data_IF_571374777868
#
_entry.id   IF_571374777868
#
_cell.length_a   1.000
_cell.length_b   1.000
_cell.length_c   1.000
_cell.angle_alpha   90.00
_cell.angle_beta   90.00
_cell.angle_gamma   90.00
#
_symmetry.space_group_name_H-M   'P 1'
#
loop_
_entity.id
_entity.type
_entity.pdbx_description
1 polymer ?
#
# COMPACT_ATOMS: atom_id res chain seq x y z
N UNK A 1 0.65 -17.84 7.27
CA UNK A 1 1.65 -18.59 6.23
C UNK A 1 1.89 -17.14 5.05
N UNK A 2 3.22 -17.58 4.80
CA UNK A 2 3.59 -16.85 3.59
C UNK A 2 3.19 -16.94 2.15
N UNK A 3 2.89 -16.12 1.31
CA UNK A 3 2.63 -16.55 -0.54
C UNK A 3 3.83 -16.26 -1.37
N UNK A 4 4.61 -14.89 -0.94
CA UNK A 4 5.58 -14.41 -1.50
C UNK A 4 6.55 -13.79 -0.16
N UNK A 5 7.64 -13.43 -0.44
CA UNK A 5 8.13 -12.40 0.59
C UNK A 5 9.14 -11.16 -0.77
N UNK A 6 8.93 -10.13 -0.04
CA UNK A 6 9.71 -9.09 -0.86
C UNK A 6 10.93 -9.66 -1.67
N UNK A 7 11.88 -10.36 -1.85
CA UNK A 7 13.20 -10.47 -2.70
C UNK A 7 12.63 -11.38 -3.61
N UNK A 8 11.27 -12.56 -3.00
CA UNK A 8 11.32 -13.34 -4.48
C UNK A 8 10.93 -12.13 -6.12
N UNK A 9 11.44 -13.41 -7.17
CA UNK A 9 11.64 -12.27 -8.56
C UNK A 9 10.14 -13.12 -9.48
N UNK A 10 9.43 -12.59 -9.60
CA UNK A 10 8.87 -12.11 -10.78
C UNK A 10 8.39 -11.29 -11.87
N UNK A 11 7.91 -11.72 -12.83
CA UNK A 11 8.25 -10.95 -14.09
C UNK A 11 6.97 -9.87 -14.30
N UNK A 12 7.76 -8.97 -14.48
CA UNK A 12 6.54 -7.65 -15.07
C UNK A 12 6.76 -8.08 -16.72
N UNK A 13 5.71 -8.87 -17.27
CA UNK A 13 5.52 -8.60 -18.70
C UNK A 13 4.05 -9.28 -18.83
N UNK A 14 3.60 -9.22 -20.71
CA UNK A 14 1.90 -9.69 -20.78
C UNK A 14 1.62 -10.63 -20.12
N UNK A 15 0.59 -10.81 -19.64
CA UNK A 15 -0.15 -12.00 -19.15
C UNK A 15 -1.33 -11.70 -19.79
N UNK A 16 -2.17 -12.60 -20.19
CA UNK A 16 -3.79 -13.54 -20.36
C UNK A 16 -4.26 -14.29 -19.33
N UNK A 17 -5.04 -13.73 -18.52
CA UNK A 17 -5.89 -14.70 -17.88
C UNK A 17 -7.54 -14.59 -18.55
N UNK A 18 -7.86 -15.50 -18.90
CA UNK A 18 -9.18 -15.79 -19.96
C UNK A 18 -8.73 -14.76 -20.91
N UNK A 19 -10.14 -13.94 -20.66
CA UNK A 19 -10.05 -12.77 -21.84
C UNK A 19 -9.61 -11.50 -21.23
N UNK A 20 -8.74 -11.25 -19.95
CA UNK A 20 -8.20 -10.05 -19.20
C UNK A 20 -6.69 -9.74 -19.56
N UNK A 21 -6.42 -8.99 -20.33
CA UNK A 21 -5.08 -8.46 -20.70
C UNK A 21 -5.31 -7.19 -20.34
N UNK A 22 -4.45 -7.00 -18.75
CA UNK A 22 -3.82 -6.03 -18.20
C UNK A 22 -2.99 -5.66 -18.89
N UNK A 23 -2.61 -4.09 -18.39
CA UNK A 23 -1.76 -3.23 -18.65
C UNK A 23 -0.87 -2.20 -17.53
N UNK A 24 0.38 -2.13 -18.09
CA UNK A 24 0.88 -1.12 -16.95
C UNK A 24 0.51 0.23 -17.06
N UNK A 25 0.54 1.11 -16.01
CA UNK A 25 0.04 2.79 -16.55
C UNK A 25 1.00 3.53 -17.98
N UNK A 26 2.33 3.31 -17.97
CA UNK A 26 3.25 3.59 -18.86
C UNK A 26 3.44 2.71 -20.47
N UNK A 27 2.37 1.54 -20.14
CA UNK A 27 2.24 0.67 -21.29
C UNK A 27 3.45 -0.06 -21.47
N UNK A 28 4.45 0.04 -20.88
CA UNK A 28 5.96 -0.59 -20.61
C UNK A 28 5.99 -2.00 -19.62
N UNK A 29 6.99 -2.87 -19.58
CA UNK A 29 7.24 -3.84 -19.31
C UNK A 29 8.80 -4.15 -18.56
N UNK A 30 8.84 -3.85 -17.14
CA UNK A 30 9.68 -3.90 -16.44
C UNK A 30 10.79 -4.81 -16.68
N UNK A 31 10.36 -6.59 -16.79
CA UNK A 31 11.26 -7.80 -16.82
C UNK A 31 10.89 -8.80 -15.62
N UNK A 32 11.84 -8.67 -15.24
CA UNK A 32 12.25 -9.77 -14.07
C UNK A 32 12.70 -8.74 -13.11
N UNK A 33 12.37 -8.49 -12.03
CA UNK A 33 12.52 -7.90 -10.84
C UNK A 33 11.72 -8.45 -9.77
N UNK A 34 12.24 -8.30 -8.55
CA UNK A 34 12.16 -8.43 -6.57
C UNK A 34 10.26 -7.87 -6.52
N UNK A 35 9.66 -8.49 -5.65
CA UNK A 35 8.59 -7.91 -5.27
C UNK A 35 9.03 -6.64 -4.53
N UNK A 36 9.91 -6.60 -4.07
CA UNK A 36 9.81 -5.37 -3.31
C UNK A 36 10.46 -4.41 -4.61
N UNK A 37 11.14 -4.41 -5.25
CA UNK A 37 11.18 -3.36 -6.95
C UNK A 37 9.70 -3.19 -7.29
N UNK A 38 8.96 -4.53 -7.64
CA UNK A 38 7.86 -4.21 -8.16
C UNK A 38 6.61 -3.18 -7.15
N UNK A 39 6.94 -3.39 -5.81
CA UNK A 39 5.86 -2.66 -5.11
C UNK A 39 6.29 -1.44 -5.18
N UNK A 40 7.52 -0.29 -5.20
CA UNK A 40 8.18 0.82 -5.10
C UNK A 40 7.59 1.15 -6.57
N UNK A 41 8.03 0.36 -7.63
CA UNK A 41 7.38 1.05 -9.04
C UNK A 41 6.23 1.16 -9.39
N UNK A 42 5.27 0.71 -8.24
CA UNK A 42 4.06 0.50 -8.82
C UNK A 42 3.42 -0.34 -9.56
N UNK A 43 3.91 -1.27 -10.22
CA UNK A 43 3.99 -2.01 -11.46
C UNK A 43 2.63 -3.01 -11.02
N UNK A 44 1.28 -2.97 -12.11
CA UNK A 44 0.42 -3.53 -12.65
C UNK A 44 0.35 -4.83 -12.70
N UNK A 45 1.12 -5.57 -13.13
CA UNK A 45 0.98 -6.94 -13.02
C UNK A 45 1.71 -7.89 -12.10
N UNK A 46 2.65 -7.64 -11.35
CA UNK A 46 3.20 -8.72 -10.44
C UNK A 46 2.12 -8.31 -9.47
N UNK A 47 1.42 -7.17 -9.21
CA UNK A 47 0.42 -6.87 -7.91
C UNK A 47 -0.97 -7.74 -8.51
N UNK A 48 -1.71 -8.08 -9.88
CA UNK A 48 -2.27 -9.18 -10.26
C UNK A 48 -2.15 -10.39 -9.77
N UNK A 49 -0.78 -10.57 -10.20
CA UNK A 49 -0.17 -12.08 -9.63
C UNK A 49 -0.51 -12.62 -8.56
N UNK A 50 0.28 -11.70 -7.82
CA UNK A 50 0.11 -11.94 -6.36
C UNK A 50 -1.39 -11.91 -5.67
N UNK A 51 -2.77 -10.98 -6.51
CA UNK A 51 -3.84 -11.26 -6.26
C UNK A 51 -4.88 -12.39 -6.57
N UNK A 52 -4.21 -13.41 -7.55
CA UNK A 52 -4.49 -14.23 -8.10
C UNK A 52 -4.07 -15.26 -7.41
N UNK A 53 -2.65 -15.47 -6.77
CA UNK A 53 -2.65 -16.22 -5.76
C UNK A 53 -3.02 -16.22 -4.92
N UNK A 54 -3.71 -15.14 -4.09
CA UNK A 54 -4.28 -14.55 -2.71
C UNK A 54 -5.35 -15.29 -2.66
N UNK A 55 -6.33 -14.72 -4.22
CA UNK A 55 -7.76 -14.52 -4.47
C UNK A 55 -8.29 -13.69 -4.10
N UNK A 56 -8.87 -12.81 -4.63
CA UNK A 56 -9.54 -11.83 -4.10
C UNK A 56 -10.72 -11.41 -2.93
N UNK A 57 -11.22 -12.67 -2.60
CA UNK A 57 -12.46 -12.91 -1.45
C UNK A 57 -11.11 -12.96 -0.74
N UNK A 58 -10.37 -13.58 -0.37
CA UNK A 58 -9.28 -13.48 1.07
C UNK A 58 -9.00 -11.68 1.00
N UNK A 59 -8.84 -10.86 0.19
CA UNK A 59 -7.74 -9.69 0.22
C UNK A 59 -9.34 -9.18 0.72
N UNK A 60 -10.82 -9.34 0.17
CA UNK A 60 -11.49 -8.43 0.50
C UNK A 60 -12.02 -8.42 2.04
N UNK A 61 -12.19 -9.86 2.79
CA UNK A 61 -12.18 -10.41 4.02
C UNK A 61 -11.13 -9.84 4.76
N UNK A 62 -9.75 -9.67 4.62
CA UNK A 62 -9.08 -9.18 4.91
C UNK A 62 -8.88 -7.60 5.23
N UNK A 63 -9.64 -7.05 4.22
CA UNK A 63 -10.01 -5.39 4.02
C UNK A 63 -11.19 -5.08 5.11
N UNK A 64 -12.23 -5.73 5.21
CA UNK A 64 -13.19 -5.76 6.00
C UNK A 64 -12.59 -5.65 7.54
N UNK A 65 -11.58 -6.67 7.77
CA UNK A 65 -11.04 -6.63 8.66
C UNK A 65 -10.29 -5.19 9.29
N UNK A 66 -10.00 -4.30 8.48
CA UNK A 66 -9.24 -3.06 8.64
C UNK A 66 -10.03 -2.37 8.45
N UNK A 67 -11.58 -2.25 8.41
CA UNK A 67 -12.23 -1.30 8.60
C UNK A 67 -13.29 -0.92 7.24
N UNK A 68 -12.72 -1.24 6.14
CA UNK A 68 -13.30 -0.61 5.11
C UNK A 68 -14.90 -1.36 5.19
N UNK A 69 -15.37 -0.54 4.96
CA UNK A 69 -17.09 -0.98 4.80
C UNK A 69 -17.86 -0.94 3.09
N UNK A 70 -17.34 -0.64 2.52
CA UNK A 70 -17.74 -0.42 0.54
C UNK A 70 -17.09 -1.19 -0.04
N UNK A 71 -16.18 -2.91 0.57
CA UNK A 71 -16.01 -3.48 -0.06
C UNK A 71 -17.51 -4.72 -0.40
N UNK A 72 -18.55 -4.24 -1.03
CA UNK A 72 -20.15 -5.07 -1.07
C UNK A 72 -20.17 -5.61 -2.53
N UNK A 73 -19.50 -5.28 -3.14
CA UNK A 73 -20.21 -5.34 -4.38
C UNK A 73 -20.60 -7.13 -4.70
N UNK A 74 -21.85 -7.28 -4.64
CA UNK A 74 -22.57 -8.64 -5.19
C UNK A 74 -21.69 -9.59 -6.06
N UNK A 75 -21.39 -8.89 -7.15
CA UNK A 75 -20.87 -8.88 -8.65
C UNK A 75 -19.58 -9.92 -8.42
N UNK A 76 -18.94 -9.02 -7.45
CA UNK A 76 -17.23 -9.39 -6.77
C UNK A 76 -16.18 -7.88 -7.65
N UNK A 77 -15.56 -8.21 -7.41
CA UNK A 77 -14.10 -7.23 -8.17
C UNK A 77 -13.45 -7.94 -8.93
N UNK A 78 -13.24 -9.46 -9.28
CA UNK A 78 -12.41 -10.28 -9.60
C UNK A 78 -10.81 -9.26 -9.60
N UNK A 79 -9.81 -9.56 -10.41
CA UNK A 79 -8.78 -9.17 -10.43
C UNK A 79 -8.50 -7.98 -10.79
N UNK A 80 -8.80 -6.88 -10.92
CA UNK A 80 -9.07 -5.79 -11.45
C UNK A 80 -8.79 -4.91 -9.91
N UNK A 81 -9.48 -5.79 -8.48
CA UNK A 81 -9.27 -4.87 -7.67
C UNK A 81 -7.38 -4.90 -7.07
N UNK A 82 -6.95 -5.65 -7.64
CA UNK A 82 -5.24 -5.33 -6.97
C UNK A 82 -4.71 -3.89 -7.64
N UNK A 83 -5.51 -3.54 -8.78
CA UNK A 83 -4.91 -2.19 -9.45
C UNK A 83 -6.02 -1.80 -9.85
N UNK A 84 -6.85 -1.14 -8.29
CA UNK A 84 -7.82 -0.44 -7.84
C UNK A 84 -9.93 -0.17 -8.34
N UNK A 85 -9.75 -1.80 -9.09
CA UNK A 85 -11.22 -1.98 -9.36
C UNK A 85 -12.16 -2.09 -8.47
N UNK A 86 -12.12 -1.46 -6.96
CA UNK A 86 -12.83 -1.16 -6.27
C UNK A 86 -13.18 0.13 -5.58
N UNK A 87 -14.02 0.74 -5.46
CA UNK A 87 -14.71 2.13 -4.55
C UNK A 87 -14.66 1.93 -3.36
N UNK A 88 -13.46 2.88 -2.60
CA UNK A 88 -13.61 3.15 -0.82
C UNK A 88 -13.57 4.46 -0.68
N UNK A 89 -14.26 4.78 0.63
CA UNK A 89 -14.40 5.80 0.82
C UNK A 89 -12.57 6.02 1.29
N UNK A 90 -12.70 8.01 1.00
CA UNK A 90 -10.69 7.59 1.16
C UNK A 90 -10.39 7.93 3.12
N UNK A 91 -11.31 8.11 3.86
CA UNK A 91 -11.20 7.86 5.40
C UNK A 91 -10.90 6.60 5.90
N UNK A 92 -11.99 5.36 5.26
CA UNK A 92 -11.71 4.45 5.43
C UNK A 92 -10.18 3.91 4.50
N UNK A 93 -10.06 4.05 3.86
CA UNK A 93 -8.64 3.65 3.28
C UNK A 93 -7.32 4.69 4.30
N UNK A 94 -7.49 5.70 4.67
CA UNK A 94 -6.22 6.22 5.53
C UNK A 94 -6.23 5.29 6.73
N UNK A 95 -7.30 5.03 7.27
CA UNK A 95 -7.47 3.93 8.36
C UNK A 95 -6.77 2.46 8.30
N UNK A 96 -7.12 2.16 6.80
CA UNK A 96 -6.48 1.09 6.49
C UNK A 96 -4.67 1.39 6.21
N UNK A 97 -4.59 2.37 6.77
CA UNK A 97 -3.15 2.47 5.78
C UNK A 97 -2.70 3.04 7.23
N UNK A 98 -3.42 3.20 8.63
CA UNK A 98 -3.24 3.36 10.04
C UNK A 98 -3.14 1.95 10.49
N UNK A 99 -3.31 1.11 9.73
CA UNK A 99 -2.39 -0.83 10.05
C UNK A 99 -1.43 -0.33 9.96
N UNK A 100 -0.95 -0.07 9.08
CA UNK A 100 0.50 -0.16 8.46
C UNK A 100 1.20 0.71 9.62
N UNK A 101 0.72 1.76 9.75
CA UNK A 101 1.31 2.96 10.83
C UNK A 101 1.60 1.66 12.22
N UNK A 102 0.12 1.48 12.46
CA UNK A 102 0.49 0.95 14.18
C UNK A 102 0.71 -0.44 13.81
N UNK A 103 1.50 -0.88 13.33
CA UNK A 103 2.27 -2.63 13.25
C UNK A 103 1.02 -3.29 13.72
N UNK A 104 0.09 -3.62 12.15
CA UNK A 104 -1.06 -4.72 12.29
C UNK A 104 -2.12 -4.29 13.39
N UNK A 105 -2.47 -3.17 13.94
CA UNK A 105 -3.22 -2.98 14.74
C UNK A 105 -4.59 -2.02 14.20
N UNK A 106 -5.38 -2.43 14.09
CA UNK A 106 -6.52 -1.70 13.75
C UNK A 106 -7.23 -0.89 15.00
N UNK A 107 -7.32 0.63 15.02
CA UNK A 107 -7.74 1.31 15.64
C UNK A 107 -9.42 2.22 14.96
N UNK A 108 -10.56 1.82 15.53
CA UNK A 108 -11.40 2.62 14.54
C UNK A 108 -11.09 4.47 15.23
N UNK A 109 -11.31 5.13 13.61
CA UNK A 109 -11.42 6.44 13.64
C UNK A 109 -12.33 7.10 14.94
N UNK A 110 -12.18 7.97 15.34
CA UNK A 110 -13.48 8.59 16.01
C UNK A 110 -12.91 9.93 16.31
N UNK A 111 -14.30 10.90 15.89
CA UNK A 111 -13.55 12.85 16.02
C UNK A 111 -14.16 13.38 17.06
N UNK A 112 -15.04 12.45 17.69
CA UNK A 112 -15.67 12.95 19.24
C UNK A 112 -14.85 12.42 20.14
N UNK A 113 -13.20 12.82 21.14
CA UNK A 113 -12.68 12.79 21.93
C UNK A 113 -13.73 12.43 23.47
N UNK A 114 -14.65 13.34 23.70
CA UNK A 114 -15.43 13.37 24.91
C UNK A 114 -16.72 14.47 24.84
N UNK A 115 -17.79 14.31 25.09
CA UNK A 115 -18.95 15.17 25.31
C UNK A 115 -19.13 15.35 26.88
N UNK A 116 -19.49 16.90 27.33
CA UNK A 116 -19.61 17.50 28.61
C UNK A 116 -20.78 17.87 28.82
N UNK A 117 -21.81 17.65 29.69
CA UNK A 117 -22.99 18.76 29.99
C UNK A 117 -22.45 19.90 30.38
N UNK A 118 -23.38 20.74 30.70
CA UNK A 118 -23.37 22.51 31.06
C UNK A 118 -22.82 22.25 32.83
N UNK A 119 -23.11 20.97 33.48
CA UNK A 119 -22.45 20.83 34.97
C UNK A 119 -20.97 20.23 35.07
N UNK A 120 -20.67 19.71 33.99
CA UNK A 120 -19.42 19.53 33.88
C UNK A 120 -19.48 17.89 33.90
N UNK A 121 -20.92 17.03 34.04
CA UNK A 121 -21.04 15.85 33.88
C UNK A 121 -19.94 15.41 32.59
N UNK A 122 -19.40 14.11 32.28
CA UNK A 122 -18.80 13.33 31.43
C UNK A 122 -20.23 12.45 30.82
N UNK A 123 -21.18 12.61 29.73
CA UNK A 123 -22.11 12.34 28.72
C UNK A 123 -21.11 10.97 27.82
N UNK A 124 -20.25 11.52 27.15
CA UNK A 124 -19.22 10.36 26.09
C UNK A 124 -18.26 10.67 26.14
N UNK A 125 -17.07 9.46 26.58
CA UNK A 125 -15.58 9.43 26.52
C UNK A 125 -14.63 8.67 25.65
N UNK A 126 -14.16 8.76 24.59
CA UNK A 126 -13.75 7.57 23.69
C UNK A 126 -12.87 6.88 24.32
N UNK A 127 -13.10 5.75 24.51
CA UNK A 127 -12.08 4.96 24.76
C UNK A 127 -11.69 4.19 23.37
N UNK A 128 -10.59 4.24 22.52
CA UNK A 128 -10.35 3.68 21.50
C UNK A 128 -9.75 2.06 21.98
N UNK A 129 -10.21 1.46 21.09
CA UNK A 129 -10.16 -0.01 20.85
C UNK A 129 -9.20 -0.34 19.74
N UNK A 130 -8.42 -1.62 20.27
CA UNK A 130 -7.22 -1.62 18.76
C UNK A 130 -7.16 -3.15 19.06
N UNK A 131 -7.28 -3.49 18.04
CA UNK A 131 -7.34 -4.91 17.14
C UNK A 131 -6.35 -5.25 16.40
N UNK A 132 -5.30 -6.21 16.89
CA UNK A 132 -4.22 -6.96 16.21
C UNK A 132 -4.96 -7.66 14.41
N UNK A 133 -4.86 -6.97 13.41
CA UNK A 133 -5.58 -7.58 12.10
C UNK A 133 -4.87 -7.92 11.44
N UNK A 134 -3.42 -7.67 11.25
CA UNK A 134 -2.51 -8.27 10.49
C UNK A 134 -0.90 -8.75 11.16
N UNK A 135 -0.51 -9.32 10.64
CA UNK A 135 0.76 -9.70 10.89
C UNK A 135 1.93 -8.55 10.76
N UNK A 136 2.63 -8.30 12.54
CA UNK A 136 3.60 -7.01 12.06
C UNK A 136 4.73 -7.18 11.35
N UNK A 137 5.53 -8.66 11.38
CA UNK A 137 6.46 -8.93 10.60
C UNK A 137 6.52 -8.73 9.29
N UNK A 138 4.53 -9.36 8.52
CA UNK A 138 4.22 -8.75 6.96
C UNK A 138 4.16 -6.95 7.02
N UNK A 139 3.88 -6.56 8.29
CA UNK A 139 3.17 -4.97 7.99
C UNK A 139 5.03 -3.91 8.04
N UNK A 140 5.88 -4.68 8.86
CA UNK A 140 7.47 -3.94 9.09
C UNK A 140 7.72 -4.23 7.80
N UNK A 141 8.22 -5.34 6.80
CA UNK A 141 8.55 -5.31 5.92
C UNK A 141 7.77 -4.56 4.15
N UNK A 142 6.78 -4.43 4.37
CA UNK A 142 6.18 -3.58 4.19
C UNK A 142 6.10 -1.78 4.06
N UNK A 143 6.43 -1.72 4.85
CA UNK A 143 6.83 0.04 5.63
C UNK A 143 8.12 0.14 5.10
N UNK A 144 9.36 -1.06 5.32
CA UNK A 144 10.71 -0.75 4.99
C UNK A 144 10.62 -0.88 3.41
N UNK A 145 10.04 -1.37 2.53
CA UNK A 145 9.42 -1.19 1.30
C UNK A 145 9.54 0.06 0.55
N UNK A 146 7.96 0.54 1.40
CA UNK A 146 7.45 1.57 1.67
C UNK A 146 8.21 3.00 1.48
N UNK A 147 9.48 2.95 2.44
CA UNK A 147 9.81 4.16 3.43
C UNK A 147 10.81 4.86 2.25
N UNK A 148 10.43 5.96 2.17
CA UNK A 148 11.14 6.91 1.78
C UNK A 148 13.06 7.18 1.70
N UNK A 149 12.93 6.63 2.83
CA UNK A 149 14.61 6.50 2.96
C UNK A 149 15.26 5.46 2.45
N UNK A 150 14.46 4.39 2.47
CA UNK A 150 14.82 3.13 1.41
C UNK A 150 14.89 2.91 -0.04
N UNK A 151 14.48 4.89 -0.62
CA UNK A 151 14.01 4.47 -1.53
C UNK A 151 12.35 4.31 -2.41
N UNK A 152 11.48 4.17 -1.57
CA UNK A 152 10.53 3.77 -1.26
C UNK A 152 9.90 5.27 -1.97
N UNK A 153 8.25 5.26 -1.75
CA UNK A 153 7.49 7.04 -2.68
C UNK A 153 7.36 7.51 -1.01
N UNK A 154 7.60 7.02 -0.09
CA UNK A 154 7.65 7.84 0.96
C UNK A 154 8.02 9.21 1.25
N UNK A 155 8.07 9.58 2.12
CA UNK A 155 8.56 11.22 2.52
C UNK A 155 9.38 10.83 3.73
N UNK A 156 10.85 11.64 3.60
CA UNK A 156 12.10 11.36 4.69
C UNK A 156 12.31 13.03 4.40
N UNK A 157 12.56 13.28 6.49
CA UNK A 157 12.70 14.91 6.65
C UNK A 157 12.82 15.14 8.03
N UNK A 158 14.04 16.08 8.89
CA UNK A 158 13.75 16.28 9.85
C UNK A 158 14.03 14.81 10.84
N UNK A 159 15.15 13.98 10.12
CA UNK A 159 14.82 12.57 10.83
C UNK A 159 13.92 11.28 10.95
N UNK A 160 12.69 11.96 10.56
CA UNK A 160 11.03 11.44 10.06
C UNK A 160 11.53 10.68 9.02
N UNK A 161 11.05 9.38 8.87
CA UNK A 161 11.43 8.29 7.64
C UNK A 161 9.75 7.42 7.43
N UNK A 162 9.15 8.50 6.77
CA UNK A 162 7.66 8.31 6.51
C UNK A 162 7.62 7.22 5.22
N UNK A 163 6.86 5.73 5.04
CA UNK A 163 6.19 5.46 4.52
C UNK A 163 5.34 5.93 3.32
N UNK A 164 5.36 5.66 2.61
CA UNK A 164 3.85 6.01 1.58
C UNK A 164 3.70 5.36 0.32
N UNK A 165 2.26 5.52 -0.26
CA UNK A 165 2.21 5.03 -1.81
C UNK A 165 1.24 5.82 -2.84
N UNK A 166 1.92 6.24 -3.50
CA UNK A 166 1.03 6.66 -4.82
C UNK A 166 -0.47 6.27 -5.63
N UNK A 167 -1.10 6.10 -5.80
CA UNK A 167 -2.44 6.37 -6.83
C UNK A 167 -2.52 6.98 -7.77
N UNK A 168 -3.10 6.10 -9.24
CA UNK A 168 -3.77 6.93 -9.91
C UNK A 168 -4.41 6.30 -10.91
N UNK A 169 -5.75 6.56 -11.20
CA UNK A 169 -7.13 5.90 -11.72
C UNK A 169 -6.64 5.47 -13.13
N UNK A 170 -6.62 4.53 -14.31
CA UNK A 170 -6.23 4.21 -15.27
C UNK A 170 -6.96 5.29 -16.47
N UNK A 171 -8.59 5.74 -15.96
CA UNK A 171 -8.75 6.74 -16.58
C UNK A 171 -8.24 8.51 -16.37
N UNK A 172 -7.46 8.39 -15.64
CA UNK A 172 -6.89 9.49 -14.87
C UNK A 172 -7.73 10.47 -14.18
N UNK A 173 -8.78 10.13 -13.67
CA UNK A 173 -9.73 10.90 -12.94
C UNK A 173 -9.61 11.06 -11.14
N UNK A 174 -8.55 10.12 -11.31
CA UNK A 174 -7.87 10.40 -9.63
C UNK A 174 -6.89 9.97 -9.30
N UNK A 175 -6.33 11.02 -8.47
CA UNK A 175 -4.44 10.59 -7.92
C UNK A 175 -4.73 11.09 -6.40
N UNK A 176 -3.65 9.90 -5.86
CA UNK A 176 -3.71 9.46 -4.69
C UNK A 176 -2.09 9.63 -4.23
N UNK A 177 -2.21 9.97 -2.80
CA UNK A 177 -1.02 9.72 -2.44
C UNK A 177 -1.32 9.77 -0.54
N UNK A 178 -1.09 8.66 -0.33
CA UNK A 178 -0.69 8.55 1.09
C UNK A 178 0.36 8.15 1.87
N UNK A 179 0.97 9.28 2.89
CA UNK A 179 2.30 9.11 3.53
C UNK A 179 1.66 8.69 5.01
N UNK A 180 2.64 8.14 5.79
CA UNK A 180 2.53 7.32 7.32
C UNK A 180 3.60 7.42 7.85
N UNK A 181 3.70 7.51 9.22
CA UNK A 181 4.56 7.00 10.50
C UNK A 181 4.23 6.84 11.27
N UNK A 182 4.52 5.79 12.53
CA UNK A 182 3.78 5.49 13.68
C UNK A 182 2.98 6.97 14.42
N UNK A 183 3.33 7.81 14.06
CA UNK A 183 2.67 8.77 14.32
C UNK A 183 1.64 9.77 13.40
N UNK A 184 1.40 9.86 12.30
CA UNK A 184 0.32 10.09 11.71
C UNK A 184 -0.02 9.39 10.25
N UNK A 185 -1.04 9.44 9.94
CA UNK A 185 -1.33 9.07 8.44
C UNK A 185 -1.86 10.26 7.95
N UNK A 186 -1.47 10.56 6.28
CA UNK A 186 -2.36 11.68 5.73
C UNK A 186 -2.19 10.43 4.60
N UNK A 187 -3.44 11.07 4.18
CA UNK A 187 -4.19 10.72 2.69
C UNK A 187 -4.84 11.78 1.92
N UNK A 188 -4.10 12.20 0.99
CA UNK A 188 -4.08 13.01 0.13
C UNK A 188 -5.08 12.61 -1.34
N UNK A 189 -5.92 13.18 -1.61
CA UNK A 189 -6.46 13.25 -3.21
C UNK A 189 -6.42 14.52 -4.01
N UNK A 190 -6.73 14.51 -5.22
CA UNK A 190 -7.01 15.21 -6.25
C UNK A 190 -7.72 14.39 -7.00
N UNK A 191 -9.14 15.40 -7.98
CA UNK A 191 -10.38 14.56 -8.72
C UNK A 191 -10.58 15.83 -9.21
N UNK A 192 -11.21 15.92 -10.26
CA UNK A 192 -11.80 16.99 -10.86
C UNK A 192 -13.66 17.12 -10.31
N UNK A 193 -14.25 17.88 -9.96
CA UNK A 193 -15.80 17.77 -9.56
C UNK A 193 -16.82 16.93 -10.24
N UNK A 194 -16.11 17.02 -11.51
CA UNK A 194 -17.12 16.08 -12.69
C UNK A 194 -16.87 14.91 -13.08
N UNK A 195 -15.77 14.37 -12.93
CA UNK A 195 -15.01 13.48 -12.73
C UNK A 195 -14.42 13.36 -14.48
N UNK A 196 -14.23 14.44 -14.98
CA UNK A 196 -13.40 14.51 -16.32
C UNK A 196 -11.94 14.29 -16.08
N UNK A 197 -11.78 13.28 -16.98
CA UNK A 197 -9.63 13.37 -17.25
C UNK A 197 -9.00 14.48 -16.34
N UNK A 198 -7.64 14.00 -15.18
CA UNK A 198 -7.13 15.38 -15.24
C UNK A 198 -5.72 15.35 -16.64
N UNK A 199 -5.18 16.23 -16.60
CA UNK A 199 -4.52 16.95 -17.39
C UNK A 199 -3.23 15.81 -17.69
N UNK A 200 -2.62 15.26 -19.07
CA UNK A 200 -1.46 14.40 -18.81
C UNK A 200 -0.08 15.14 -18.25
N UNK A 201 0.30 14.18 -17.20
CA UNK A 201 1.39 13.76 -16.01
C UNK A 201 0.85 14.27 -14.85
N UNK A 202 -0.88 14.45 -14.92
CA UNK A 202 -0.79 13.86 -13.25
C UNK A 202 -1.12 12.91 -12.50
N UNK A 203 -0.52 12.63 -11.74
CA UNK A 203 -0.22 11.20 -10.89
C UNK A 203 -0.19 11.63 -9.98
N UNK A 204 -0.51 10.38 -8.67
CA UNK A 204 -0.23 10.84 -7.59
C UNK A 204 1.22 10.84 -6.67
N UNK A 205 2.48 10.66 -7.86
CA UNK A 205 3.60 11.44 -7.66
C UNK A 205 3.75 12.91 -7.83
N UNK A 206 3.28 13.50 -9.11
CA UNK A 206 3.34 14.39 -9.15
C UNK A 206 2.43 15.78 -8.95
N UNK A 207 0.98 15.26 -8.59
CA UNK A 207 -0.60 16.51 -7.88
C UNK A 207 -0.17 16.25 -6.52
N UNK A 208 0.16 15.21 -6.42
CA UNK A 208 -0.38 14.48 -5.09
C UNK A 208 0.55 14.95 -3.95
N UNK A 209 1.56 13.75 -4.05
CA UNK A 209 3.08 13.86 -3.46
C UNK A 209 3.03 15.01 -3.01
N UNK A 210 3.43 15.93 -3.65
CA UNK A 210 3.95 17.57 -3.09
C UNK A 210 3.51 17.88 -2.62
N UNK A 211 2.05 18.20 -2.17
CA UNK A 211 1.14 19.22 -1.01
C UNK A 211 1.71 18.45 0.30
N UNK A 212 0.69 17.01 -0.12
CA UNK A 212 0.85 16.06 1.34
C UNK A 212 2.03 15.98 1.92
N UNK A 213 3.41 16.10 1.27
CA UNK A 213 4.70 15.77 2.46
C UNK A 213 5.01 17.18 2.49
N UNK A 214 4.46 18.38 1.72
CA UNK A 214 4.40 19.70 2.23
C UNK A 214 3.77 19.88 4.05
N UNK A 215 2.48 19.12 3.94
CA UNK A 215 1.70 19.41 4.69
C UNK A 215 2.61 18.16 5.72
N UNK A 216 2.78 17.58 5.26
CA UNK A 216 3.80 16.60 6.66
C UNK A 216 4.77 17.40 7.35
N UNK A 217 5.59 18.14 6.72
CA UNK A 217 6.34 18.85 7.13
C UNK A 217 6.17 19.52 8.05
N UNK A 218 4.99 20.53 7.65
CA UNK A 218 4.32 21.80 8.57
C UNK A 218 3.65 20.92 9.67
N UNK A 219 2.91 19.97 9.90
CA UNK A 219 2.60 19.33 10.93
C UNK A 219 2.91 18.58 11.79
N UNK A 220 3.98 17.33 11.49
CA UNK A 220 4.65 16.69 11.78
C UNK A 220 5.55 16.92 12.94
N UNK A 221 6.22 17.97 13.27
CA UNK A 221 6.95 18.90 14.41
C UNK A 221 6.12 18.88 15.57
N UNK A 222 4.44 18.52 15.69
CA UNK A 222 3.93 18.54 17.02
C UNK A 222 3.89 16.74 17.53
N UNK A 223 4.31 16.04 16.69
CA UNK A 223 4.72 14.61 17.59
C UNK A 223 5.99 14.38 17.51
N UNK A 224 7.05 13.98 18.25
CA UNK A 224 7.74 13.33 18.17
C UNK A 224 8.17 12.22 16.98
N UNK A 225 9.51 12.13 16.27
CA UNK A 225 10.01 11.08 15.54
C UNK A 225 9.64 9.71 16.27
N UNK A 226 8.93 8.93 15.26
CA UNK A 226 9.32 7.52 15.97
C UNK A 226 9.47 6.28 15.23
N UNK A 227 10.47 5.71 14.92
CA UNK A 227 10.84 4.37 14.23
C UNK A 227 9.48 3.36 14.02
N UNK A 228 9.25 2.81 12.59
CA UNK A 228 8.64 1.75 12.65
C UNK A 228 9.20 0.61 13.76
N UNK A 229 8.37 -0.06 14.69
CA UNK A 229 8.79 -0.74 15.59
C UNK A 229 9.26 -2.34 14.91
N UNK A 230 10.27 -2.57 14.63
CA UNK A 230 10.78 -3.98 14.63
C UNK A 230 9.59 -4.90 15.29
N UNK A 231 9.88 -5.91 14.93
CA UNK A 231 9.15 -6.80 15.33
C UNK A 231 10.02 -8.00 15.57
N UNK A 232 9.52 -8.85 16.86
CA UNK A 232 10.28 -10.35 16.56
C UNK A 232 9.76 -10.91 16.00
N UNK A 233 10.73 -12.07 15.34
CA UNK A 233 10.92 -13.01 14.13
C UNK A 233 11.23 -12.33 13.05
N UNK A 234 11.74 -11.06 13.21
CA UNK A 234 12.34 -10.69 11.58
C UNK A 234 14.10 -10.82 11.99
N UNK A 235 14.59 -11.12 10.88
CA UNK A 235 16.28 -11.41 10.22
C UNK A 235 16.75 -10.43 9.55
N UNK A 236 17.61 -9.97 9.44
CA UNK A 236 18.48 -9.78 9.02
C UNK A 236 19.40 -10.77 7.86
N UNK A 237 19.60 -11.30 7.16
CA UNK A 237 20.77 -11.63 6.59
C UNK A 237 21.83 -11.24 6.20
N UNK A 238 22.80 -11.98 5.45
CA UNK A 238 24.10 -11.50 5.06
C UNK A 238 23.91 -10.56 3.65
N UNK A 239 22.97 -11.03 2.98
CA UNK A 239 22.64 -10.59 1.72
C UNK A 239 21.85 -8.71 1.60
N UNK A 240 22.27 -8.55 3.03
CA UNK A 240 21.27 -7.06 3.24
C UNK A 240 20.26 -7.20 3.31
N UNK A 241 18.91 -7.89 3.05
CA UNK A 241 17.60 -7.94 3.09
C UNK A 241 17.17 -8.20 4.63
N UNK A 242 15.72 -7.95 4.72
CA UNK A 242 14.86 -8.87 5.74
C UNK A 242 14.33 -9.41 5.20
N UNK A 243 14.20 -10.84 6.41
CA UNK A 243 13.42 -11.72 6.31
C UNK A 243 12.57 -12.48 7.50
N UNK A 244 11.17 -13.26 7.26
CA UNK A 244 10.47 -13.43 8.66
C UNK A 244 11.05 -15.02 8.89
N UNK A 245 11.40 -15.33 10.19
CA UNK A 245 11.61 -16.50 10.57
C UNK A 245 11.06 -17.32 10.60
N UNK A 246 11.49 -18.77 10.15
CA UNK A 246 10.21 -19.74 10.12
C UNK A 246 9.65 -19.53 8.63
N UNK A 247 9.98 -18.34 7.75
CA UNK A 247 9.13 -18.32 6.30
C UNK A 247 9.99 -19.12 5.72
N UNK A 248 9.21 -20.27 4.93
CA UNK A 248 10.00 -21.54 3.66
C UNK A 248 10.64 -20.45 2.75
N UNK A 249 12.43 -21.30 2.59
CA UNK A 249 13.42 -20.56 1.38
C UNK A 249 12.46 -20.51 -0.26
N UNK A 250 11.33 -21.70 -0.36
CA UNK A 250 10.55 -21.45 -1.48
C UNK A 250 9.77 -20.22 -1.59
N UNK A 251 9.79 -19.80 -0.49
CA UNK A 251 8.77 -18.25 -1.08
C UNK A 251 9.50 -17.03 -1.10
N UNK A 252 11.40 -17.21 -1.14
CA UNK A 252 12.47 -16.60 -1.81
C UNK A 252 12.57 -16.64 -2.63
N UNK A 253 12.68 -17.63 -3.71
CA UNK A 253 12.93 -18.38 -4.88
C UNK A 253 12.02 -17.40 -5.78
N UNK A 254 12.92 -17.56 -6.83
CA UNK A 254 11.69 -16.60 -8.33
C UNK A 254 11.05 -17.71 -8.35
N UNK A 255 9.65 -16.96 -8.57
CA UNK A 255 8.24 -18.01 -9.50
C UNK A 255 8.19 -16.77 -11.06
N UNK A 256 9.14 -17.49 -11.51
CA UNK A 256 9.05 -17.34 -12.98
C UNK A 256 8.20 -18.10 -13.89
N UNK A 257 7.67 -19.13 -12.96
CA UNK A 257 6.69 -20.12 -14.38
C UNK A 257 5.56 -20.00 -14.14
N UNK A 258 4.90 -18.34 -14.16
CA UNK A 258 3.89 -17.94 -13.91
C UNK A 258 2.55 -18.63 -15.57
N UNK A 259 1.76 -19.43 -15.80
CA UNK A 259 1.07 -19.70 -16.75
C UNK A 259 0.27 -19.22 -17.53
N UNK A 260 -0.15 -18.05 -17.19
CA UNK A 260 -0.59 -16.95 -17.90
C UNK A 260 0.41 -15.84 -18.69
N UNK A 261 1.75 -16.18 -18.67
CA UNK A 261 2.56 -15.23 -19.47
C UNK A 261 2.50 -15.49 -20.96
N UNK A 262 2.03 -14.66 -21.57
CA UNK A 262 1.85 -15.07 -23.29
C UNK A 262 2.99 -14.61 -23.85
N UNK A 263 4.10 -14.22 -22.98
CA UNK A 263 5.79 -13.37 -23.39
C UNK A 263 6.73 -13.33 -22.86
N UNK A 264 7.85 -14.33 -22.28
CA UNK A 264 8.48 -14.00 -21.41
C UNK A 264 10.14 -13.34 -21.41
N UNK A 265 10.44 -12.90 -23.07
CA UNK A 265 11.31 -12.40 -23.28
C UNK A 265 11.81 -10.76 -23.35
N UNK A 266 11.14 -10.35 -22.29
CA UNK A 266 11.45 -8.56 -22.27
C UNK A 266 12.74 -8.51 -21.54
N UNK A 267 13.75 -7.59 -22.67
CA UNK A 267 14.79 -6.70 -21.72
C UNK A 267 14.26 -5.81 -20.83
N UNK A 268 14.72 -5.64 -19.62
CA UNK A 268 14.83 -4.54 -18.77
C UNK A 268 15.10 -2.96 -19.23
N UNK A 269 14.12 -1.97 -19.62
CA UNK A 269 14.42 -0.67 -20.42
C UNK A 269 15.44 -0.62 -19.24
N UNK A 270 16.53 0.27 -19.38
CA UNK A 270 17.50 0.80 -18.79
C UNK A 270 16.49 1.90 -17.34
N UNK A 271 16.90 1.94 -16.21
CA UNK A 271 15.90 2.37 -15.26
C UNK A 271 16.38 3.98 -15.52
N UNK A 272 15.41 4.85 -15.35
CA UNK A 272 15.62 5.93 -15.21
C UNK A 272 16.02 6.37 -13.47
N UNK A 273 17.24 6.48 -13.97
CA UNK A 273 17.84 7.15 -12.68
C UNK A 273 17.18 8.35 -12.02
#
# INVERSE_FOLDING_TARGET
RGIMTPEALVYDAPISIGKYTPKNYDGQFSGLHSYRYMLVQSRNIPAIILLEKIGYTNLIEQMKTWGYTTMNNPNGYGLSLAVGGGEVKLIEHAQGYGVFANNGNFTQHEVISKIVDRNGKVLYEHKPKSTQVADPRGIYLVNDILNGKNGGPGVSFDGRDMAGKTGTSEDQTETLFIAYSPEIVVAGMLINNDNTPMRYGATGQTSVRPWVGEYLQLTSSKYPPTDFTLPSGIEFRSDGNLYIQGISPELTRADTNYPYYTQRNFRPYPSFR
#
